data_IF_406600809981
#
_entry.id   IF_406600809981
#
_cell.length_a   1.000
_cell.length_b   1.000
_cell.length_c   1.000
_cell.angle_alpha   90.00
_cell.angle_beta   90.00
_cell.angle_gamma   90.00
#
_symmetry.space_group_name_H-M   'P 1'
#
loop_
_entity.id
_entity.type
_entity.pdbx_description
1 polymer ?
#
# COMPACT_ATOMS: atom_id res chain seq x y z
N UNK A 1 -16.50 -4.36 20.35
CA UNK A 1 -16.29 -5.64 19.41
C UNK A 1 -15.77 -5.53 17.54
N UNK A 2 -16.32 -4.50 17.09
CA UNK A 2 -16.54 -4.44 15.73
C UNK A 2 -14.25 -4.50 15.83
N UNK A 3 -13.12 -4.09 16.55
CA UNK A 3 -11.75 -3.88 16.14
C UNK A 3 -11.52 -5.46 16.18
N UNK A 4 -11.77 -6.08 16.83
CA UNK A 4 -11.54 -7.79 17.34
C UNK A 4 -11.55 -8.77 16.31
N UNK A 5 -13.33 -8.91 15.91
CA UNK A 5 -13.75 -9.68 15.29
C UNK A 5 -14.31 -9.74 14.49
N UNK A 6 -15.46 -8.31 14.18
CA UNK A 6 -16.04 -8.15 12.73
C UNK A 6 -15.10 -7.59 11.72
N UNK A 7 -14.22 -6.78 12.21
CA UNK A 7 -13.45 -6.02 11.00
C UNK A 7 -13.08 -6.96 10.64
N UNK A 8 -12.02 -7.89 10.89
CA UNK A 8 -11.72 -9.18 9.95
C UNK A 8 -12.23 -9.95 8.97
N UNK A 9 -13.82 -10.31 9.32
CA UNK A 9 -14.57 -10.80 8.79
C UNK A 9 -15.17 -9.86 7.82
N UNK A 10 -15.57 -8.59 7.96
CA UNK A 10 -15.59 -7.79 6.70
C UNK A 10 -14.70 -7.63 5.89
N UNK A 11 -13.36 -7.28 6.21
CA UNK A 11 -12.47 -7.29 5.61
C UNK A 11 -12.13 -8.51 4.55
N UNK A 12 -12.13 -9.83 5.06
CA UNK A 12 -11.96 -11.10 3.92
C UNK A 12 -13.06 -11.24 3.26
N UNK A 13 -14.37 -10.98 4.00
CA UNK A 13 -15.38 -11.14 2.75
C UNK A 13 -15.31 -9.89 1.75
N UNK A 14 -15.03 -8.64 1.93
CA UNK A 14 -15.06 -7.68 0.94
C UNK A 14 -13.45 -7.92 -0.11
N UNK A 15 -12.66 -8.05 0.19
CA UNK A 15 -11.86 -8.83 0.09
C UNK A 15 -11.70 -9.69 -1.30
N UNK A 16 -12.16 -10.46 -0.91
CA UNK A 16 -13.02 -12.03 -1.70
C UNK A 16 -13.93 -11.44 -2.82
N UNK A 17 -14.99 -10.24 -2.42
CA UNK A 17 -15.61 -10.43 -3.24
C UNK A 17 -14.94 -9.14 -4.50
N UNK A 18 -14.08 -8.78 -4.00
CA UNK A 18 -13.17 -7.51 -4.71
C UNK A 18 -12.27 -8.37 -5.59
N UNK A 19 -11.40 -9.23 -4.99
CA UNK A 19 -10.58 -10.10 -6.02
C UNK A 19 -11.35 -10.88 -7.08
N UNK A 20 -12.80 -11.57 -6.76
CA UNK A 20 -13.29 -12.30 -7.84
C UNK A 20 -13.88 -11.03 -8.48
N UNK A 21 -14.33 -10.11 -8.24
CA UNK A 21 -14.53 -9.01 -9.66
C UNK A 21 -13.39 -8.72 -10.41
N UNK A 22 -12.43 -8.20 -9.81
CA UNK A 22 -11.28 -7.63 -10.29
C UNK A 22 -10.12 -9.11 -10.72
N UNK A 23 -10.55 -10.19 -11.03
CA UNK A 23 -9.60 -10.97 -11.45
C UNK A 23 -9.48 -11.09 -12.81
N UNK A 24 -10.38 -10.97 -13.75
CA UNK A 24 -10.12 -10.61 -14.91
C UNK A 24 -9.18 -9.91 -15.57
N UNK A 25 -9.20 -8.36 -14.62
CA UNK A 25 -8.29 -7.28 -14.72
C UNK A 25 -6.80 -7.41 -14.10
N UNK A 26 -6.88 -8.57 -12.67
CA UNK A 26 -5.68 -9.39 -12.42
C UNK A 26 -4.92 -10.41 -13.45
N UNK A 27 -5.55 -10.79 -13.93
CA UNK A 27 -4.96 -11.77 -15.09
C UNK A 27 -4.80 -10.89 -16.02
N UNK A 28 -5.09 -10.16 -17.02
CA UNK A 28 -4.60 -9.12 -18.15
C UNK A 28 -3.60 -8.42 -17.49
N UNK A 29 -3.22 -8.02 -16.62
CA UNK A 29 -2.20 -7.44 -15.73
C UNK A 29 -0.74 -7.83 -15.74
N UNK A 30 -1.37 -9.24 -15.23
CA UNK A 30 -0.37 -9.77 -14.58
C UNK A 30 0.22 -10.71 -16.32
N UNK A 31 -0.16 -10.64 -17.36
CA UNK A 31 0.11 -11.31 -18.90
C UNK A 31 1.42 -10.10 -19.34
N UNK A 32 0.36 -8.93 -19.22
CA UNK A 32 1.21 -8.07 -19.80
C UNK A 32 2.09 -7.51 -19.09
N UNK A 33 2.52 -7.32 -17.58
CA UNK A 33 3.83 -7.03 -17.08
C UNK A 33 4.57 -8.41 -17.03
N UNK A 34 4.40 -9.44 -17.10
CA UNK A 34 5.17 -11.14 -17.33
C UNK A 34 6.25 -10.60 -18.59
N UNK A 35 5.75 -9.92 -19.72
CA UNK A 35 6.20 -9.87 -21.02
C UNK A 35 7.16 -8.53 -20.82
N UNK A 36 6.42 -6.81 -20.31
CA UNK A 36 7.16 -6.02 -19.64
C UNK A 36 8.27 -6.28 -18.49
N UNK A 37 8.12 -7.13 -18.05
CA UNK A 37 9.47 -7.67 -17.08
C UNK A 37 10.28 -9.03 -16.83
N UNK A 38 10.06 -9.60 -18.28
CA UNK A 38 10.78 -10.54 -18.34
C UNK A 38 10.36 -11.67 -17.36
N UNK A 39 9.29 -12.50 -17.46
CA UNK A 39 8.32 -12.97 -16.72
C UNK A 39 8.46 -12.86 -15.48
N UNK A 40 8.51 -11.78 -14.65
CA UNK A 40 8.35 -11.69 -13.28
C UNK A 40 7.19 -10.70 -12.88
N UNK A 41 6.10 -10.98 -13.45
CA UNK A 41 5.48 -9.59 -13.11
C UNK A 41 4.50 -9.44 -11.70
N UNK A 42 5.18 -10.10 -10.54
CA UNK A 42 4.97 -9.37 -8.85
C UNK A 42 6.14 -9.21 -8.42
N UNK A 43 5.69 -7.77 -7.65
CA UNK A 43 6.81 -6.99 -6.34
C UNK A 43 6.56 -7.85 -5.69
N UNK A 44 7.66 -8.26 -4.58
CA UNK A 44 7.74 -8.73 -2.99
C UNK A 44 8.35 -8.37 -2.24
N UNK A 45 7.97 -7.55 -1.33
CA UNK A 45 8.62 -6.80 -0.10
C UNK A 45 8.52 -6.90 1.26
N UNK A 46 9.12 -6.95 2.35
CA UNK A 46 8.87 -7.38 3.78
C UNK A 46 8.75 -6.04 4.12
N UNK A 47 7.59 -6.14 4.99
CA UNK A 47 7.15 -4.78 5.59
C UNK A 47 6.56 -5.30 7.31
N UNK A 48 6.73 -4.34 7.75
CA UNK A 48 6.25 -4.55 9.24
C UNK A 48 4.25 -4.60 8.97
N UNK A 49 4.03 -5.77 9.77
CA UNK A 49 2.23 -5.77 10.35
C UNK A 49 1.81 -5.32 11.52
N UNK A 50 0.93 -5.90 11.91
CA UNK A 50 0.27 -5.68 13.23
C UNK A 50 1.63 -6.20 14.16
N UNK A 51 1.38 -5.78 15.39
CA UNK A 51 2.57 -6.00 16.54
C UNK A 51 4.39 -5.86 15.87
N UNK A 52 4.57 -5.51 14.85
CA UNK A 52 5.78 -5.13 14.16
C UNK A 52 5.99 -7.14 13.54
N UNK A 53 5.09 -7.77 13.70
CA UNK A 53 5.19 -8.87 12.73
C UNK A 53 5.70 -8.94 11.24
N UNK A 54 6.63 -9.34 10.85
CA UNK A 54 7.24 -9.23 9.43
C UNK A 54 6.40 -9.92 8.38
N UNK A 55 5.33 -9.43 7.29
CA UNK A 55 5.24 -9.59 6.16
C UNK A 55 5.98 -9.74 5.10
N UNK A 56 4.78 -10.59 4.37
CA UNK A 56 5.88 -10.22 2.52
C UNK A 56 4.49 -9.72 1.97
N UNK A 57 4.41 -8.41 1.82
CA UNK A 57 3.63 -7.54 0.76
C UNK A 57 3.61 -8.05 -0.68
N UNK A 58 2.40 -8.35 -1.24
CA UNK A 58 2.22 -8.64 -2.58
C UNK A 58 1.97 -7.34 -3.69
N UNK A 59 2.52 -6.82 -4.53
CA UNK A 59 1.91 -6.14 -5.63
C UNK A 59 2.63 -6.60 -7.44
N UNK A 60 1.63 -5.77 -8.03
CA UNK A 60 2.42 -5.78 -9.45
C UNK A 60 3.86 -5.05 -9.64
N UNK A 61 4.67 -5.65 -10.19
CA UNK A 61 5.82 -5.23 -10.67
C UNK A 61 5.91 -4.25 -11.54
N UNK A 62 5.98 -2.96 -11.83
CA UNK A 62 5.95 -1.75 -12.48
C UNK A 62 7.26 -1.54 -12.62
N UNK A 63 8.26 -1.67 -12.35
CA UNK A 63 9.26 -1.42 -12.52
C UNK A 63 10.65 -2.34 -13.10
N UNK A 64 11.31 -2.62 -14.19
CA UNK A 64 12.29 -3.77 -14.62
C UNK A 64 13.73 -3.72 -13.28
N UNK A 65 14.32 -4.55 -13.68
CA UNK A 65 15.77 -4.72 -13.08
C UNK A 65 16.86 -4.29 -13.62
N UNK A 66 16.47 -2.98 -14.29
CA UNK A 66 17.65 -2.15 -15.42
C UNK A 66 18.79 -1.89 -14.36
N UNK A 67 20.06 -2.32 -14.43
CA UNK A 67 21.07 -1.76 -13.64
C UNK A 67 21.92 -0.51 -14.10
N UNK A 68 22.84 0.00 -13.71
CA UNK A 68 23.58 0.49 -14.21
C UNK A 68 25.05 0.35 -14.48
N UNK A 69 26.22 0.46 -14.60
CA UNK A 69 27.23 0.12 -15.17
C UNK A 69 28.18 -0.12 -13.88
N UNK A 70 28.22 0.50 -12.80
CA UNK A 70 28.51 -0.25 -11.30
C UNK A 70 27.57 -1.06 -10.73
N UNK A 71 26.58 -1.70 -11.27
CA UNK A 71 25.88 -3.19 -11.10
C UNK A 71 24.63 -2.32 -10.47
N UNK A 72 24.72 -1.21 -9.85
CA UNK A 72 23.48 -1.01 -9.13
C UNK A 72 22.06 -0.83 -9.75
N UNK A 73 20.81 -0.97 -8.95
CA UNK A 73 19.91 -0.43 -9.98
C UNK A 73 19.80 1.27 -10.19
N UNK A 74 19.35 1.38 -11.61
CA UNK A 74 18.89 2.60 -12.09
C UNK A 74 18.14 3.22 -11.65
N UNK A 75 17.99 4.35 -11.43
CA UNK A 75 16.64 5.25 -10.83
C UNK A 75 15.70 5.35 -11.46
N UNK A 76 14.86 5.29 -10.29
CA UNK A 76 13.03 4.52 -10.51
C UNK A 76 12.42 5.43 -11.56
N UNK A 77 12.38 6.59 -11.98
CA UNK A 77 11.96 7.29 -13.58
C UNK A 77 12.51 6.47 -14.46
N UNK A 78 13.81 5.64 -14.84
CA UNK A 78 14.34 5.23 -15.96
C UNK A 78 13.98 3.86 -16.03
N UNK A 79 13.42 3.05 -14.81
CA UNK A 79 13.25 1.47 -14.57
C UNK A 79 11.31 1.50 -14.78
N UNK A 80 11.00 2.59 -14.78
CA UNK A 80 9.26 2.67 -15.16
C UNK A 80 8.78 2.09 -16.57
N UNK A 81 8.24 0.75 -16.40
CA UNK A 81 8.10 0.12 -17.70
C UNK A 81 6.90 1.31 -18.34
N UNK A 82 6.51 1.42 -19.37
CA UNK A 82 4.87 2.06 -20.21
C UNK A 82 3.79 1.11 -19.55
N UNK A 83 3.94 0.27 -19.58
CA UNK A 83 2.85 -0.69 -19.17
C UNK A 83 2.42 -0.31 -17.67
N UNK A 84 3.54 -0.19 -16.72
CA UNK A 84 4.21 -0.05 -15.50
C UNK A 84 3.52 1.61 -14.96
N UNK A 85 3.73 2.61 -16.00
CA UNK A 85 3.36 3.65 -15.62
C UNK A 85 2.06 3.79 -15.64
N UNK A 86 0.85 2.71 -16.59
CA UNK A 86 -0.59 2.80 -16.47
C UNK A 86 -0.96 2.29 -15.30
N UNK A 87 -0.01 1.03 -14.98
CA UNK A 87 -0.67 0.26 -13.75
C UNK A 87 -0.90 1.10 -12.91
N UNK A 88 0.34 1.55 -12.07
CA UNK A 88 0.64 2.17 -10.87
C UNK A 88 -0.21 3.74 -11.13
N UNK A 89 -1.10 4.81 -12.49
CA UNK A 89 -1.29 6.01 -12.44
C UNK A 89 -2.55 5.36 -12.04
N UNK A 90 -3.35 3.85 -12.62
CA UNK A 90 -4.58 3.80 -12.02
C UNK A 90 -4.56 2.70 -10.67
N UNK A 91 -3.88 2.92 -9.93
CA UNK A 91 -3.50 2.19 -8.07
C UNK A 91 -3.89 0.27 -9.04
N UNK A 92 -3.82 -0.12 -9.74
CA UNK A 92 -3.99 -1.41 -10.21
C UNK A 92 -2.94 -2.44 -9.79
N UNK A 93 -1.62 -1.47 -9.62
CA UNK A 93 -0.57 -2.26 -9.22
C UNK A 93 -0.77 -3.10 -7.56
N UNK A 94 -1.81 -2.28 -6.89
CA UNK A 94 -2.21 -2.85 -5.39
C UNK A 94 -3.53 -4.16 -5.37
N UNK A 95 -3.60 -4.28 -6.76
CA UNK A 95 -5.19 -5.27 -6.49
C UNK A 95 -4.05 -7.02 -5.59
N UNK A 96 -3.09 -6.95 -5.94
CA UNK A 96 -2.17 -8.26 -5.46
C UNK A 96 -2.48 -8.25 -3.49
N UNK A 97 -2.64 -6.90 -3.37
CA UNK A 97 -2.55 -7.12 -1.86
C UNK A 97 -4.20 -7.25 -1.32
N UNK A 98 -4.71 -7.51 -1.83
CA UNK A 98 -5.82 -8.40 -1.76
C UNK A 98 -5.88 -9.68 -1.28
N UNK A 99 -5.02 -10.27 -1.88
CA UNK A 99 -4.64 -11.72 -1.33
C UNK A 99 -3.36 -11.52 0.06
N UNK A 100 -2.86 -10.49 0.48
CA UNK A 100 -2.69 -10.31 1.57
C UNK A 100 -3.80 -10.28 2.96
N UNK A 101 -4.47 -9.54 2.39
CA UNK A 101 -5.66 -9.50 3.43
C UNK A 101 -6.41 -10.73 3.67
N UNK A 102 -6.97 -11.56 2.34
CA UNK A 102 -7.06 -12.76 2.58
C UNK A 102 -6.40 -13.63 3.30
N UNK A 103 -5.17 -13.97 3.17
CA UNK A 103 -4.29 -14.56 4.23
C UNK A 103 -4.09 -13.80 5.71
N UNK A 104 -5.31 -12.52 5.97
CA UNK A 104 -5.17 -12.41 7.46
C UNK A 104 -3.53 -11.23 7.65
N UNK A 105 -2.79 -10.85 6.58
CA UNK A 105 -1.52 -10.21 7.24
C UNK A 105 -1.94 -8.61 7.20
N UNK A 106 -2.72 -8.57 6.43
CA UNK A 106 -3.27 -7.13 6.12
C UNK A 106 -4.97 -6.66 6.69
N UNK A 107 -5.51 -5.66 6.32
CA UNK A 107 -6.80 -5.03 6.29
C UNK A 107 -6.89 -4.37 5.31
N UNK A 108 -8.09 -4.03 5.00
CA UNK A 108 -8.40 -3.09 3.55
C UNK A 108 -8.11 -2.12 4.13
N UNK A 109 -8.13 -1.57 5.20
CA UNK A 109 -8.51 0.00 5.83
C UNK A 109 -7.30 -0.22 6.96
N UNK A 110 -6.66 1.04 6.88
CA UNK A 110 -5.27 0.39 8.32
C UNK A 110 -4.34 2.02 7.51
N UNK A 111 -3.06 1.75 8.59
CA UNK A 111 -2.18 2.62 8.43
C UNK A 111 -1.36 1.61 7.15
N UNK A 112 -0.54 2.46 6.45
CA UNK A 112 0.36 2.25 5.52
C UNK A 112 1.71 1.27 5.69
N UNK A 113 2.06 -0.18 5.58
CA UNK A 113 3.06 -0.28 5.76
C UNK A 113 4.24 -0.01 5.01
N UNK A 114 4.81 0.54 6.29
CA UNK A 114 6.11 1.25 5.98
C UNK A 114 7.37 0.60 5.52
N UNK A 115 8.65 0.80 5.72
CA UNK A 115 9.97 0.30 5.60
C UNK A 115 10.16 -0.62 6.90
N UNK A 116 10.39 -1.98 7.20
CA UNK A 116 11.41 -2.33 8.39
C UNK A 116 12.27 -1.57 8.72
N UNK A 117 13.10 -0.62 8.07
CA UNK A 117 14.21 -0.15 8.51
C UNK A 117 13.66 0.90 9.32
N UNK A 118 12.47 1.36 9.30
CA UNK A 118 11.92 2.54 10.12
C UNK A 118 11.57 2.51 11.36
N UNK A 119 11.39 0.72 11.87
CA UNK A 119 10.84 0.40 13.08
C UNK A 119 11.90 0.99 14.41
N UNK A 120 12.96 1.10 14.03
CA UNK A 120 13.90 1.20 15.41
C UNK A 120 14.07 3.37 15.53
N UNK A 121 13.53 4.15 14.06
CA UNK A 121 13.23 5.19 14.53
C UNK A 121 11.94 5.55 15.12
N UNK A 122 11.16 5.15 15.21
CA UNK A 122 9.76 5.62 15.31
C UNK A 122 9.87 5.82 17.10
N UNK A 123 9.12 6.91 17.30
CA UNK A 123 8.59 7.13 19.06
C UNK A 123 7.71 6.17 19.18
N UNK A 124 7.46 6.48 20.56
CA UNK A 124 6.55 5.49 21.06
C UNK A 124 5.00 5.71 20.70
N UNK A 125 5.12 6.79 20.25
CA UNK A 125 3.58 7.08 19.69
C UNK A 125 3.88 7.27 18.31
N UNK A 126 4.65 6.71 17.17
CA UNK A 126 4.81 6.75 15.78
C UNK A 126 4.17 5.16 16.06
N UNK A 127 5.32 4.29 17.29
CA UNK A 127 5.11 3.24 17.08
C UNK A 127 3.91 2.27 17.35
N UNK A 128 2.64 3.22 17.72
CA UNK A 128 1.07 2.53 18.30
C UNK A 128 0.43 2.22 16.46
N UNK A 129 0.97 2.51 15.74
CA UNK A 129 0.22 2.45 13.61
C UNK A 129 0.42 0.93 13.84
N UNK A 130 1.17 0.50 14.87
CA UNK A 130 1.60 -1.48 14.65
C UNK A 130 0.83 -1.98 15.56
N UNK A 131 -0.39 -1.23 16.35
CA UNK A 131 -1.45 -1.88 17.30
C UNK A 131 -2.35 -2.67 16.19
N UNK A 132 -2.45 -2.01 14.81
CA UNK A 132 -3.83 -2.61 13.79
C UNK A 132 -3.07 -2.89 12.79
N UNK A 133 -3.74 -4.06 12.18
CA UNK A 133 -3.13 -4.64 10.84
C UNK A 133 -2.79 -2.69 9.81
N UNK A 134 -1.79 -3.48 9.01
CA UNK A 134 -1.55 -2.30 7.62
C UNK A 134 -3.01 -2.55 7.00
N UNK A 135 -3.44 -1.65 6.31
CA UNK A 135 -4.68 -1.23 5.01
C UNK A 135 -3.50 -1.03 3.79
N UNK A 136 -4.67 -1.42 2.66
CA UNK A 136 -4.03 -1.15 1.96
C UNK A 136 -4.73 0.35 1.06
N UNK A 137 -5.53 0.88 1.77
CA UNK A 137 -5.85 2.13 2.38
C UNK A 137 -6.01 2.18 3.71
N UNK A 138 -6.16 3.82 3.82
CA UNK A 138 -6.54 4.34 5.51
C UNK A 138 -6.46 5.83 5.49
N UNK A 139 -6.13 6.68 6.86
CA UNK A 139 -6.74 7.54 7.23
C UNK A 139 -5.63 8.81 6.28
N UNK A 140 -3.86 8.56 6.80
CA UNK A 140 -3.37 9.49 5.87
C UNK A 140 -3.07 9.17 4.44
N UNK A 141 -3.78 7.97 3.65
CA UNK A 141 -3.61 8.27 2.51
C UNK A 141 -4.37 8.87 1.31
N UNK A 142 -6.17 8.67 2.60
CA UNK A 142 -7.06 9.71 1.80
C UNK A 142 -6.98 11.58 2.33
N UNK A 143 -5.51 12.05 3.50
CA UNK A 143 -6.05 13.20 3.96
C UNK A 143 -4.52 13.44 3.66
N UNK A 144 -3.53 13.58 2.08
CA UNK A 144 -2.77 13.84 1.70
C UNK A 144 -2.12 13.32 1.10
N UNK A 145 -1.62 11.68 1.31
CA UNK A 145 -0.70 10.97 0.75
C UNK A 145 0.85 10.78 1.02
N UNK A 146 1.20 10.98 -0.55
CA UNK A 146 3.05 12.00 -0.60
C UNK A 146 2.94 13.13 -0.26
N UNK A 147 1.75 14.18 0.21
CA UNK A 147 1.88 15.29 -0.18
C UNK A 147 1.86 16.10 1.13
N UNK A 148 1.81 15.20 2.12
CA UNK A 148 2.32 15.39 3.85
C UNK A 148 3.37 15.19 4.23
N UNK A 149 3.63 15.30 5.39
CA UNK A 149 5.06 15.55 6.29
C UNK A 149 5.26 14.10 6.68
N UNK A 150 6.33 13.59 7.20
CA UNK A 150 6.03 12.14 8.09
C UNK A 150 5.55 12.18 9.47
N UNK A 151 5.74 13.45 10.11
CA UNK A 151 5.31 13.84 11.29
C UNK A 151 3.27 13.70 10.95
N UNK A 152 2.99 14.47 10.34
CA UNK A 152 1.36 14.77 9.77
C UNK A 152 1.22 13.26 9.59
N UNK A 153 1.95 12.40 8.85
CA UNK A 153 1.38 10.93 8.58
C UNK A 153 0.89 9.92 9.59
N UNK A 154 2.05 10.20 10.21
CA UNK A 154 2.15 9.76 11.96
C UNK A 154 0.92 9.95 12.82
N UNK A 155 1.08 11.31 12.94
CA UNK A 155 -0.57 11.85 13.69
C UNK A 155 -1.73 10.81 13.25
N UNK A 156 -2.01 11.12 11.63
CA UNK A 156 -3.13 10.57 10.77
C UNK A 156 -3.00 9.33 11.08
N UNK A 157 -1.66 8.38 11.44
CA UNK A 157 -2.02 6.80 11.16
C UNK A 157 -2.46 6.44 13.09
N UNK A 158 -2.19 7.20 13.85
CA UNK A 158 -2.24 7.14 15.56
C UNK A 158 -3.73 7.64 15.86
N UNK A 159 -4.04 8.47 14.98
CA UNK A 159 -5.36 9.01 15.20
C UNK A 159 -6.56 8.37 14.93
N UNK A 160 -5.98 7.35 13.75
CA UNK A 160 -7.21 6.23 13.12
C UNK A 160 -6.93 5.21 13.77
N UNK A 161 -5.75 4.51 14.78
CA UNK A 161 -5.99 3.61 15.80
C UNK A 161 -6.64 3.96 17.06
N UNK A 162 -6.77 5.28 17.21
CA UNK A 162 -7.68 5.41 18.36
C UNK A 162 -8.96 5.56 17.90
N UNK A 163 -9.53 5.98 16.80
CA UNK A 163 -11.08 6.35 16.50
C UNK A 163 -11.89 4.82 15.26
N UNK A 164 -10.65 3.89 15.39
CA UNK A 164 -11.07 3.01 14.25
C UNK A 164 -12.30 2.41 14.61
N UNK A 165 -13.37 2.77 13.93
CA UNK A 165 -14.70 2.17 13.95
C UNK A 165 -15.63 2.04 12.48
N UNK A 166 -16.52 1.41 12.46
CA UNK A 166 -17.52 1.03 11.55
C UNK A 166 -17.27 2.12 9.58
N UNK A 167 -18.29 3.13 10.71
CA UNK A 167 -18.42 4.08 9.83
C UNK A 167 -17.10 4.72 9.28
N UNK A 168 -15.97 5.22 10.23
CA UNK A 168 -14.65 5.49 9.86
C UNK A 168 -14.39 4.70 8.83
N UNK A 169 -14.24 3.54 8.81
CA UNK A 169 -13.34 2.65 7.67
C UNK A 169 -14.87 2.88 6.44
N UNK A 170 -15.74 2.68 6.66
CA UNK A 170 -16.60 2.67 5.35
C UNK A 170 -16.65 4.34 4.68
N UNK A 171 -16.23 5.31 5.64
CA UNK A 171 -16.36 6.60 5.18
C UNK A 171 -14.56 6.48 4.59
N UNK A 172 -13.89 6.08 4.92
CA UNK A 172 -12.64 5.74 3.93
C UNK A 172 -12.16 4.95 2.77
N UNK A 173 -13.16 3.80 2.65
CA UNK A 173 -13.71 3.08 1.70
C UNK A 173 -14.14 3.66 0.54
N UNK A 174 -14.97 4.62 0.93
CA UNK A 174 -15.86 5.90 -0.34
C UNK A 174 -15.05 7.02 -0.77
N UNK A 175 -14.01 7.54 0.36
CA UNK A 175 -13.29 8.49 -0.20
C UNK A 175 -12.17 8.05 -0.94
N UNK A 176 -12.00 6.79 -1.04
CA UNK A 176 -10.44 5.78 -1.74
C UNK A 176 -11.42 5.92 -2.82
N UNK A 177 -12.19 5.49 -2.98
CA UNK A 177 -13.17 4.69 -4.44
C UNK A 177 -13.13 6.31 -5.10
N UNK A 178 -13.37 7.22 -4.75
CA UNK A 178 -13.23 8.36 -5.13
C UNK A 178 -12.13 9.72 -5.53
N UNK A 179 -11.25 9.05 -4.59
CA UNK A 179 -9.85 9.57 -5.40
C UNK A 179 -9.33 8.66 -6.47
N UNK A 180 -9.39 7.45 -6.54
CA UNK A 180 -9.07 6.23 -7.27
C UNK A 180 -9.45 7.02 -8.88
N UNK A 181 -11.08 7.38 -8.52
CA UNK A 181 -11.78 7.67 -9.83
C UNK A 181 -11.51 9.07 -10.28
N UNK A 182 -11.14 9.78 -9.41
CA UNK A 182 -10.35 11.29 -9.77
C UNK A 182 -8.97 11.38 -9.93
N UNK A 183 -8.38 10.10 -9.86
CA UNK A 183 -6.57 10.16 -10.07
C UNK A 183 -6.12 10.99 -9.00
N UNK A 184 -6.61 11.98 -7.68
CA UNK A 184 -6.12 12.86 -7.04
C UNK A 184 -4.83 12.21 -6.16
N UNK A 185 -3.47 12.90 -6.36
CA UNK A 185 -2.55 12.88 -5.23
C UNK A 185 -1.45 11.27 -5.52
N UNK A 186 -1.38 11.10 -6.91
CA UNK A 186 -0.68 10.01 -7.59
C UNK A 186 0.65 10.10 -7.10
N UNK A 187 0.96 11.24 -8.11
CA UNK A 187 2.75 11.68 -7.66
C UNK A 187 3.03 13.10 -7.17
N UNK A 188 3.87 12.79 -5.95
CA UNK A 188 4.54 13.99 -5.54
C UNK A 188 5.33 15.08 -7.03
N UNK A 189 5.12 16.20 -6.36
CA UNK A 189 5.90 17.45 -7.49
C UNK A 189 7.14 16.82 -7.92
N UNK A 190 7.77 16.76 -7.07
CA UNK A 190 9.20 16.44 -7.33
C UNK A 190 10.01 15.17 -7.52
N UNK A 191 9.22 13.86 -7.37
CA UNK A 191 9.41 12.69 -6.86
C UNK A 191 8.56 11.35 -7.36
N UNK A 192 8.90 10.28 -7.65
CA UNK A 192 7.86 9.03 -8.18
C UNK A 192 8.08 8.50 -6.86
N UNK A 193 8.54 8.54 -5.68
CA UNK A 193 8.85 7.94 -3.83
C UNK A 193 8.99 9.27 -3.36
N UNK A 194 8.17 9.32 -2.25
CA UNK A 194 8.65 10.04 -1.16
C UNK A 194 9.52 9.75 -0.39
N UNK A 195 10.40 10.87 -0.22
CA UNK A 195 11.80 10.90 0.94
C UNK A 195 11.89 10.00 2.01
N UNK A 196 13.29 9.35 2.31
CA UNK A 196 12.73 8.72 2.96
C UNK A 196 12.64 9.08 4.79
N UNK A 197 12.26 8.06 5.60
CA UNK A 197 12.30 8.82 6.94
C UNK A 197 13.23 8.40 7.47
N UNK A 198 14.23 9.33 8.09
CA UNK A 198 15.39 9.42 8.68
C UNK A 198 15.73 9.28 10.50
N UNK A 199 13.96 9.42 11.03
CA UNK A 199 14.00 9.40 12.27
C UNK A 199 13.54 11.22 13.00
N UNK A 200 13.24 11.58 13.77
CA UNK A 200 12.98 12.88 14.75
C UNK A 200 13.89 13.35 14.58
#
# INVERSE_FOLDING_TARGET
MYKILFKQVIDFIVALIGFILLLPIFLVVTVLLFFANQGKPFFFQIRPGKNAKLFKIIKFKTMNDKQAKDGGLLPDHLRLTKVGNFVRKTSLDEIPQLLNVLKGDMSLIGPRPLLPEYLPLYSAEQNRRHLVKPGITGWAQINGRNAISWEQKFKLDTWYVDHLSFLLDLRILLLTLKKVVVREGISSTTSVTMEKFTGN
#
